data_IF_203904053904
#
_entry.id   IF_203904053904
#
_cell.length_a   1.000
_cell.length_b   1.000
_cell.length_c   1.000
_cell.angle_alpha   90.00
_cell.angle_beta   90.00
_cell.angle_gamma   90.00
#
_symmetry.space_group_name_H-M   'P 1'
#
loop_
_entity.id
_entity.type
_entity.pdbx_description
1 polymer ?
#
# COMPACT_ATOMS: atom_id res chain seq x y z
N UNK A 1 11.09 -19.69 -1.79
CA UNK A 1 9.85 -19.79 -2.44
C UNK A 1 9.84 -18.71 -3.83
N UNK A 2 9.83 -18.57 -5.02
CA UNK A 2 10.08 -17.43 -5.66
C UNK A 2 8.84 -16.58 -5.41
N UNK A 3 9.45 -15.41 -5.58
CA UNK A 3 8.65 -13.99 -5.28
C UNK A 3 7.93 -14.32 -6.32
N UNK A 4 7.08 -15.04 -6.23
CA UNK A 4 5.73 -14.60 -7.37
C UNK A 4 4.76 -13.89 -6.98
N UNK A 5 4.68 -12.96 -7.51
CA UNK A 5 4.00 -11.63 -7.17
C UNK A 5 2.44 -11.82 -8.31
N UNK A 6 1.67 -11.77 -7.54
CA UNK A 6 0.46 -11.76 -8.38
C UNK A 6 0.11 -10.41 -7.82
N UNK A 7 -0.64 -10.10 -9.44
CA UNK A 7 -1.23 -8.42 -9.50
C UNK A 7 -2.65 -8.63 -8.80
N UNK A 8 -2.99 -7.49 -8.02
CA UNK A 8 -4.49 -7.95 -7.78
C UNK A 8 -5.12 -6.68 -8.34
N UNK A 9 -6.61 -6.78 -8.56
CA UNK A 9 -7.13 -5.46 -8.86
C UNK A 9 -8.46 -5.15 -7.63
N UNK A 10 -8.59 -4.21 -7.33
CA UNK A 10 -9.27 -4.33 -5.78
C UNK A 10 -10.00 -2.79 -6.23
N UNK A 11 -11.12 -3.17 -5.83
CA UNK A 11 -11.79 -1.20 -5.71
C UNK A 11 -11.90 -1.13 -4.69
N UNK A 12 -11.78 0.17 -4.29
CA UNK A 12 -11.38 0.91 -3.15
C UNK A 12 -12.01 2.48 -2.99
N UNK A 13 -12.62 2.90 -1.84
CA UNK A 13 -13.26 4.23 -1.70
C UNK A 13 -12.09 5.43 -2.04
N UNK A 14 -12.58 6.27 -2.65
CA UNK A 14 -11.81 7.82 -2.76
C UNK A 14 -10.86 8.02 -1.89
N UNK A 15 -11.71 8.02 -1.10
CA UNK A 15 -11.45 8.70 0.51
C UNK A 15 -9.67 7.94 0.68
N UNK A 16 -9.92 6.61 0.85
CA UNK A 16 -9.08 5.55 1.35
C UNK A 16 -7.99 5.60 0.61
N UNK A 17 -8.09 6.01 -0.79
CA UNK A 17 -6.63 6.62 -1.93
C UNK A 17 -6.39 7.81 -1.72
N UNK A 18 -7.00 8.43 -1.62
CA UNK A 18 -6.74 10.08 -0.65
C UNK A 18 -5.78 9.86 0.48
N UNK A 19 -5.96 9.05 1.61
CA UNK A 19 -5.31 8.90 2.56
C UNK A 19 -3.90 7.98 1.98
N UNK A 20 -4.08 7.20 1.48
CA UNK A 20 -2.60 6.26 0.91
C UNK A 20 -1.73 7.23 0.46
N UNK A 21 -1.93 8.18 -0.70
CA UNK A 21 -1.53 9.23 -1.11
C UNK A 21 -0.75 10.25 -0.03
N UNK A 22 -1.69 10.52 0.56
CA UNK A 22 -0.99 11.28 1.69
C UNK A 22 -0.27 10.69 2.60
N UNK A 23 0.06 9.41 2.97
CA UNK A 23 0.76 8.69 3.64
C UNK A 23 2.23 8.70 2.82
N UNK A 24 1.89 8.48 1.86
CA UNK A 24 2.70 8.53 0.94
C UNK A 24 4.11 9.24 0.73
N UNK A 25 3.57 10.24 0.56
CA UNK A 25 3.94 11.83 0.47
C UNK A 25 5.01 12.15 1.78
N UNK A 26 4.10 12.03 2.90
CA UNK A 26 4.73 11.99 4.01
C UNK A 26 6.06 11.36 4.34
N UNK A 27 5.99 10.06 4.21
CA UNK A 27 6.84 8.92 4.41
C UNK A 27 7.94 8.52 3.16
N UNK A 28 7.75 9.48 2.33
CA UNK A 28 8.61 9.33 0.78
C UNK A 28 9.16 8.14 0.33
N UNK A 29 7.86 7.61 0.63
CA UNK A 29 7.85 6.38 -0.56
C UNK A 29 7.40 6.80 -1.88
N UNK A 30 7.89 5.61 -2.60
CA UNK A 30 8.15 5.53 -3.73
C UNK A 30 6.96 5.41 -4.95
N UNK A 31 6.23 4.94 -4.24
CA UNK A 31 5.06 3.69 -5.24
C UNK A 31 3.98 4.01 -3.91
N UNK A 32 2.51 3.53 -4.77
CA UNK A 32 1.53 3.61 -3.85
C UNK A 32 1.38 2.10 -3.58
N UNK A 33 1.57 1.20 -4.40
CA UNK A 33 2.34 -0.06 -3.87
C UNK A 33 3.19 -0.24 -2.92
N UNK A 34 4.47 0.33 -2.75
CA UNK A 34 4.86 0.14 -1.84
C UNK A 34 4.19 0.57 -0.64
N UNK A 35 3.67 1.93 -0.42
CA UNK A 35 3.23 2.15 0.66
C UNK A 35 1.39 1.05 1.33
N UNK A 36 0.79 0.23 0.34
CA UNK A 36 -0.21 -0.36 0.53
C UNK A 36 0.84 -1.84 1.51
N UNK A 37 1.88 -2.06 0.38
CA UNK A 37 2.53 -3.15 1.49
C UNK A 37 3.29 -2.73 2.81
N UNK A 38 3.75 -1.82 3.20
CA UNK A 38 3.99 -1.15 4.28
C UNK A 38 3.12 -1.30 5.24
N UNK A 39 1.80 -0.30 4.73
CA UNK A 39 0.73 -0.54 5.82
C UNK A 39 0.04 -1.85 6.25
N UNK A 40 0.31 -2.71 4.90
CA UNK A 40 -0.26 -4.35 5.40
C UNK A 40 0.58 -4.79 5.87
N UNK A 41 1.65 -4.72 6.17
CA UNK A 41 3.06 -5.15 6.69
C UNK A 41 3.06 -4.79 8.38
N UNK A 42 2.41 -3.46 8.45
CA UNK A 42 2.44 -2.90 10.06
C UNK A 42 1.19 -3.26 10.62
N UNK A 43 -0.13 -3.54 9.55
CA UNK A 43 -1.35 -4.04 10.35
C UNK A 43 -0.97 -5.46 10.69
N UNK A 44 0.27 -6.31 9.83
CA UNK A 44 -0.16 -7.85 10.41
C UNK A 44 0.83 -8.01 10.92
N UNK A 45 1.71 -7.24 11.32
CA UNK A 45 3.18 -7.68 12.60
C UNK A 45 3.05 -7.29 14.20
N UNK A 46 1.22 -7.07 14.05
CA UNK A 46 1.73 -6.54 15.36
C UNK A 46 2.22 -6.14 16.61
#
# INVERSE_FOLDING_TARGET
>A
MKNDKVRVEVRMPKTIIEKLDQYQKENGLSTRTATILELLRKGLER
#
